data_IF_552201764831
#
_entry.id   IF_552201764831
#
_cell.length_a   1.000
_cell.length_b   1.000
_cell.length_c   1.000
_cell.angle_alpha   90.00
_cell.angle_beta   90.00
_cell.angle_gamma   90.00
#
_symmetry.space_group_name_H-M   'P 1'
#
loop_
_entity.id
_entity.type
_entity.pdbx_description
1 polymer ?
2 non-polymer ?
3 water ?
#
# COMPACT_ATOMS: atom_id res chain seq x y z
N UNK A 1 4.64 10.78 20.75
CA UNK A 1 4.83 11.37 19.37
C UNK A 1 4.66 10.36 18.22
N UNK A 2 4.65 10.84 16.96
CA UNK A 2 4.57 9.86 15.84
C UNK A 2 5.90 9.07 15.68
N UNK A 3 5.80 7.83 15.17
CA UNK A 3 6.94 6.95 15.04
C UNK A 3 7.67 7.23 13.73
N UNK A 4 8.34 8.37 13.68
CA UNK A 4 9.09 8.76 12.48
C UNK A 4 10.24 7.82 12.20
N UNK A 5 10.91 7.37 13.25
CA UNK A 5 12.05 6.48 13.08
C UNK A 5 11.62 5.17 12.40
N UNK A 6 10.52 4.62 12.90
CA UNK A 6 9.97 3.42 12.27
C UNK A 6 9.58 3.64 10.81
N UNK A 7 8.85 4.71 10.53
CA UNK A 7 8.49 5.04 9.15
C UNK A 7 9.71 5.15 8.26
N UNK A 8 10.74 5.85 8.72
CA UNK A 8 11.97 5.96 7.95
C UNK A 8 12.63 4.60 7.65
N UNK A 9 12.68 3.70 8.63
CA UNK A 9 13.28 2.36 8.43
C UNK A 9 12.47 1.56 7.39
N UNK A 10 11.14 1.67 7.46
CA UNK A 10 10.34 1.02 6.44
C UNK A 10 10.64 1.65 5.08
N UNK A 11 10.71 2.97 4.99
CA UNK A 11 10.88 3.61 3.68
C UNK A 11 12.24 3.27 3.08
N UNK A 12 13.24 3.20 3.95
CA UNK A 12 14.64 3.04 3.54
C UNK A 12 14.81 1.68 2.88
N UNK A 13 14.30 0.64 3.55
CA UNK A 13 14.53 -0.73 3.15
C UNK A 13 13.42 -1.38 2.33
N UNK A 14 12.21 -0.82 2.38
CA UNK A 14 11.05 -1.52 1.82
C UNK A 14 10.18 -0.71 0.84
N UNK A 15 10.70 0.39 0.27
CA UNK A 15 9.91 1.05 -0.76
C UNK A 15 10.70 1.28 -2.03
N UNK A 16 9.98 1.28 -3.15
CA UNK A 16 10.51 1.61 -4.43
C UNK A 16 9.53 2.54 -5.10
N UNK A 17 9.97 3.19 -6.20
CA UNK A 17 9.06 4.01 -6.97
C UNK A 17 8.50 3.12 -8.06
N UNK A 18 7.19 2.97 -8.11
CA UNK A 18 6.57 2.17 -9.19
C UNK A 18 5.93 3.11 -10.16
N UNK A 19 5.98 2.79 -11.46
CA UNK A 19 5.34 3.61 -12.45
C UNK A 19 4.59 2.73 -13.43
N UNK A 20 3.30 3.00 -13.57
CA UNK A 20 2.43 2.27 -14.47
C UNK A 20 1.92 3.27 -15.50
N UNK A 21 0.99 2.82 -16.35
CA UNK A 21 0.32 3.71 -17.29
C UNK A 21 -0.38 4.88 -16.59
N UNK A 22 -0.72 4.71 -15.31
CA UNK A 22 -1.46 5.72 -14.59
C UNK A 22 -0.57 6.71 -13.85
N UNK A 23 0.74 6.51 -13.89
CA UNK A 23 1.65 7.42 -13.20
C UNK A 23 2.50 6.75 -12.13
N UNK A 24 3.07 7.56 -11.23
CA UNK A 24 3.99 7.04 -10.22
C UNK A 24 3.24 6.79 -8.93
N UNK A 25 3.69 5.77 -8.21
CA UNK A 25 3.13 5.37 -6.91
C UNK A 25 4.27 4.95 -6.04
N UNK A 26 4.17 5.31 -4.75
CA UNK A 26 5.01 4.72 -3.76
C UNK A 26 4.67 3.23 -3.73
N UNK A 27 5.68 2.38 -3.68
CA UNK A 27 5.38 0.94 -3.66
C UNK A 27 6.08 0.27 -2.50
N UNK A 28 5.28 -0.39 -1.63
CA UNK A 28 5.77 -1.09 -0.49
C UNK A 28 6.13 -2.53 -0.88
N UNK A 29 7.39 -2.90 -0.66
CA UNK A 29 7.84 -4.30 -0.82
C UNK A 29 7.61 -5.04 0.49
N UNK A 30 7.01 -6.23 0.42
CA UNK A 30 6.57 -6.90 1.65
C UNK A 30 7.47 -8.07 2.02
N UNK A 31 7.83 -8.88 1.03
CA UNK A 31 8.73 -9.99 1.28
C UNK A 31 9.19 -10.56 -0.07
N UNK A 32 10.33 -11.25 -0.06
CA UNK A 32 10.82 -11.86 -1.29
C UNK A 32 10.73 -10.83 -2.44
N UNK A 33 9.99 -11.13 -3.51
CA UNK A 33 9.85 -10.16 -4.62
C UNK A 33 8.38 -9.74 -4.76
N UNK A 34 7.73 -9.72 -3.61
CA UNK A 34 6.30 -9.42 -3.54
C UNK A 34 6.11 -8.02 -2.95
N UNK A 35 5.26 -7.23 -3.59
CA UNK A 35 5.00 -5.82 -3.24
C UNK A 35 3.51 -5.54 -3.41
N UNK A 36 3.09 -4.34 -3.01
CA UNK A 36 1.72 -3.94 -3.20
C UNK A 36 1.65 -2.62 -3.91
N UNK A 37 0.49 -2.39 -4.51
CA UNK A 37 0.22 -1.16 -5.22
C UNK A 37 -1.30 -1.01 -5.26
N UNK A 38 -1.80 0.24 -5.24
CA UNK A 38 -3.26 0.37 -5.33
C UNK A 38 -3.80 -0.21 -6.63
N UNK A 39 -4.94 -0.91 -6.55
CA UNK A 39 -5.54 -1.52 -7.75
C UNK A 39 -5.81 -0.53 -8.89
N UNK A 40 -6.22 0.69 -8.54
CA UNK A 40 -6.46 1.72 -9.56
C UNK A 40 -5.20 2.21 -10.29
N UNK A 41 -4.02 1.72 -9.89
CA UNK A 41 -2.79 1.97 -10.65
C UNK A 41 -2.81 1.22 -11.99
N UNK A 42 -3.70 0.24 -12.13
CA UNK A 42 -3.83 -0.53 -13.39
C UNK A 42 -2.55 -1.23 -13.81
N UNK A 43 -2.01 -2.06 -12.93
CA UNK A 43 -0.78 -2.80 -13.23
C UNK A 43 -1.00 -3.75 -14.42
N UNK A 44 0.00 -3.80 -15.31
CA UNK A 44 -0.06 -4.65 -16.52
C UNK A 44 0.93 -5.79 -16.39
N UNK A 45 1.51 -6.25 -17.49
CA UNK A 45 2.48 -7.33 -17.38
C UNK A 45 3.94 -6.84 -17.26
N UNK A 46 4.15 -5.54 -17.41
CA UNK A 46 5.43 -4.95 -17.05
C UNK A 46 5.16 -3.66 -16.25
N UNK A 47 6.16 -3.27 -15.46
CA UNK A 47 6.04 -2.06 -14.62
C UNK A 47 7.42 -1.44 -14.48
N UNK A 48 7.50 -0.11 -14.32
CA UNK A 48 8.79 0.51 -13.97
C UNK A 48 9.00 0.54 -12.48
N UNK A 49 10.14 0.03 -12.06
CA UNK A 49 10.57 0.04 -10.68
C UNK A 49 11.89 0.81 -10.57
N UNK A 50 11.84 1.97 -9.90
CA UNK A 50 13.00 2.90 -9.87
C UNK A 50 13.51 3.13 -11.32
N UNK A 51 12.57 3.37 -12.22
CA UNK A 51 12.79 3.63 -13.65
C UNK A 51 13.34 2.49 -14.50
N UNK A 52 13.37 1.28 -13.95
CA UNK A 52 13.82 0.09 -14.66
C UNK A 52 12.60 -0.77 -15.04
N UNK A 53 12.38 -1.01 -16.33
CA UNK A 53 11.27 -1.87 -16.75
C UNK A 53 11.42 -3.27 -16.13
N UNK A 54 10.34 -3.77 -15.54
CA UNK A 54 10.38 -4.99 -14.73
C UNK A 54 9.18 -5.85 -15.07
N UNK A 55 9.40 -7.15 -15.26
CA UNK A 55 8.26 -8.03 -15.53
C UNK A 55 7.43 -8.18 -14.25
N UNK A 56 6.11 -8.08 -14.41
CA UNK A 56 5.14 -8.43 -13.34
C UNK A 56 4.77 -9.90 -13.51
N UNK A 57 5.34 -10.76 -12.67
CA UNK A 57 5.13 -12.21 -12.78
C UNK A 57 3.73 -12.63 -12.31
N UNK A 58 3.17 -11.87 -11.37
CA UNK A 58 1.78 -12.15 -10.96
C UNK A 58 1.20 -10.85 -10.45
N UNK A 59 -0.10 -10.71 -10.55
CA UNK A 59 -0.76 -9.55 -9.99
C UNK A 59 -2.13 -10.03 -9.51
N UNK A 60 -2.43 -9.84 -8.22
CA UNK A 60 -3.70 -10.28 -7.67
C UNK A 60 -4.42 -9.07 -7.07
N UNK A 61 -5.53 -8.68 -7.69
CA UNK A 61 -6.34 -7.55 -7.28
C UNK A 61 -7.31 -8.04 -6.20
N UNK A 62 -7.06 -7.64 -4.96
CA UNK A 62 -7.81 -8.27 -3.86
C UNK A 62 -9.25 -7.80 -3.80
N UNK A 63 -10.14 -8.76 -3.54
CA UNK A 63 -11.54 -8.49 -3.31
C UNK A 63 -12.02 -9.35 -2.14
N UNK A 64 -13.01 -8.87 -1.39
CA UNK A 64 -13.50 -9.66 -0.25
C UNK A 64 -14.62 -10.60 -0.72
N UNK A 65 -15.22 -11.32 0.24
CA UNK A 65 -16.21 -12.34 -0.12
C UNK A 65 -17.54 -11.77 -0.57
N UNK A 66 -17.72 -10.46 -0.49
CA UNK A 66 -18.88 -9.81 -1.13
C UNK A 66 -18.55 -9.46 -2.59
N UNK A 67 -17.38 -9.90 -3.06
CA UNK A 67 -16.85 -9.53 -4.40
C UNK A 67 -16.73 -7.99 -4.54
N UNK A 68 -16.20 -7.36 -3.49
CA UNK A 68 -16.02 -5.91 -3.52
C UNK A 68 -14.54 -5.61 -3.47
N UNK A 69 -14.13 -4.63 -4.29
CA UNK A 69 -12.78 -4.09 -4.29
C UNK A 69 -12.22 -3.80 -2.90
N UNK A 70 -11.01 -4.30 -2.60
CA UNK A 70 -10.24 -3.91 -1.42
C UNK A 70 -9.12 -2.90 -1.76
N UNK A 71 -8.91 -2.68 -3.06
CA UNK A 71 -7.98 -1.64 -3.57
C UNK A 71 -6.50 -1.99 -3.42
N UNK A 72 -6.20 -3.15 -2.86
CA UNK A 72 -4.84 -3.65 -2.78
C UNK A 72 -4.62 -4.61 -3.96
N UNK A 73 -3.52 -4.41 -4.69
CA UNK A 73 -3.08 -5.41 -5.67
C UNK A 73 -1.70 -5.90 -5.22
N UNK A 74 -1.55 -7.21 -5.11
CA UNK A 74 -0.30 -7.76 -4.68
C UNK A 74 0.43 -8.15 -5.98
N UNK A 75 1.69 -7.76 -6.11
CA UNK A 75 2.41 -8.08 -7.36
C UNK A 75 3.63 -8.90 -7.01
N UNK A 76 4.08 -9.75 -7.96
CA UNK A 76 5.30 -10.49 -7.79
C UNK A 76 6.17 -10.02 -8.95
N UNK A 77 7.40 -9.61 -8.65
CA UNK A 77 8.24 -8.90 -9.62
C UNK A 77 9.46 -9.72 -10.01
N UNK A 78 9.86 -9.64 -11.27
CA UNK A 78 11.09 -10.29 -11.67
C UNK A 78 12.30 -9.34 -11.43
N UNK A 79 12.84 -9.33 -10.21
CA UNK A 79 13.99 -8.49 -9.83
C UNK A 79 14.98 -9.36 -9.12
N UNK A 80 16.22 -8.89 -9.02
CA UNK A 80 17.23 -9.66 -8.33
C UNK A 80 17.17 -9.48 -6.82
N UNK A 81 17.00 -8.25 -6.38
CA UNK A 81 16.96 -7.93 -4.94
C UNK A 81 15.71 -8.53 -4.25
N UNK A 82 15.89 -9.13 -3.07
CA UNK A 82 14.73 -9.52 -2.25
C UNK A 82 14.38 -8.38 -1.31
N UNK A 83 13.10 -8.21 -1.01
CA UNK A 83 12.72 -7.25 0.03
C UNK A 83 12.92 -7.88 1.39
N UNK A 84 13.40 -7.07 2.34
CA UNK A 84 13.42 -7.49 3.73
C UNK A 84 11.99 -7.90 4.10
N UNK A 85 11.85 -9.02 4.80
CA UNK A 85 10.53 -9.56 5.10
C UNK A 85 9.92 -8.74 6.25
N UNK A 86 8.87 -7.99 5.96
CA UNK A 86 8.24 -7.17 6.99
C UNK A 86 6.83 -7.68 7.35
N UNK A 87 6.56 -8.95 7.07
CA UNK A 87 5.22 -9.48 7.34
C UNK A 87 4.92 -9.42 8.85
N UNK A 88 5.94 -9.61 9.67
CA UNK A 88 5.72 -9.52 11.13
C UNK A 88 5.26 -8.13 11.64
N UNK A 89 5.41 -7.10 10.80
CA UNK A 89 4.95 -5.75 11.15
C UNK A 89 3.52 -5.50 10.68
N UNK A 90 2.89 -6.51 10.04
CA UNK A 90 1.54 -6.30 9.55
C UNK A 90 0.53 -6.70 10.64
N UNK A 91 -0.49 -5.86 10.85
CA UNK A 91 -1.55 -6.19 11.83
C UNK A 91 -2.30 -7.47 11.48
N UNK A 92 -2.67 -8.22 12.50
CA UNK A 92 -3.49 -9.42 12.28
C UNK A 92 -4.94 -9.08 11.95
N UNK A 93 -5.47 -8.06 12.60
CA UNK A 93 -6.89 -7.71 12.55
C UNK A 93 -7.09 -6.28 12.13
N UNK A 94 -8.31 -5.98 11.69
CA UNK A 94 -8.80 -4.61 11.56
C UNK A 94 -8.68 -3.88 12.91
N UNK A 95 -8.37 -2.58 12.86
CA UNK A 95 -8.19 -1.82 14.12
C UNK A 95 -8.23 -0.33 13.82
N UNK A 96 -8.33 0.47 14.90
CA UNK A 96 -8.09 1.90 14.84
C UNK A 96 -6.70 2.15 15.40
N UNK A 97 -6.10 3.30 15.03
CA UNK A 97 -4.71 3.59 15.42
C UNK A 97 -4.56 5.06 15.80
N UNK A 98 -3.52 5.32 16.57
CA UNK A 98 -3.16 6.67 17.01
C UNK A 98 -1.90 7.15 16.31
N UNK A 99 -1.85 8.45 16.02
CA UNK A 99 -0.62 9.18 15.69
C UNK A 99 0.17 8.51 14.55
N UNK A 100 -0.53 8.18 13.47
CA UNK A 100 0.08 7.50 12.32
C UNK A 100 0.89 8.46 11.45
N UNK A 101 1.83 7.89 10.69
CA UNK A 101 2.61 8.65 9.69
C UNK A 101 2.31 8.10 8.30
N UNK A 102 2.17 8.98 7.32
CA UNK A 102 2.08 8.62 5.90
C UNK A 102 3.38 9.00 5.24
N UNK A 103 4.01 8.03 4.57
CA UNK A 103 5.35 8.19 4.05
C UNK A 103 5.34 7.99 2.53
N UNK A 104 5.97 8.91 1.81
CA UNK A 104 5.91 8.90 0.34
C UNK A 104 7.32 8.77 -0.23
N UNK A 105 7.42 7.96 -1.28
CA UNK A 105 8.68 7.72 -2.02
C UNK A 105 8.36 7.69 -3.53
N UNK A 106 8.47 8.86 -4.17
CA UNK A 106 8.23 9.03 -5.61
C UNK A 106 9.39 9.82 -6.21
N UNK A 107 9.41 10.01 -7.54
CA UNK A 107 10.45 10.87 -8.12
C UNK A 107 10.37 12.29 -7.57
N UNK A 108 9.15 12.82 -7.49
CA UNK A 108 8.92 14.18 -7.03
C UNK A 108 9.21 14.35 -5.52
N UNK A 109 8.85 13.33 -4.73
CA UNK A 109 9.11 13.31 -3.28
C UNK A 109 9.82 12.01 -2.88
N UNK A 110 11.16 11.95 -3.02
CA UNK A 110 11.90 10.71 -2.77
C UNK A 110 11.88 10.25 -1.31
N UNK A 111 11.45 11.13 -0.42
CA UNK A 111 11.45 10.78 0.97
C UNK A 111 10.69 11.86 1.74
N UNK A 112 9.44 11.61 2.09
CA UNK A 112 8.63 12.62 2.78
C UNK A 112 7.70 11.96 3.78
N UNK A 113 7.50 12.66 4.90
CA UNK A 113 6.78 12.13 6.04
C UNK A 113 5.68 13.09 6.47
N UNK A 114 4.45 12.56 6.60
CA UNK A 114 3.32 13.36 7.00
C UNK A 114 2.60 12.74 8.19
N UNK A 115 2.62 13.39 9.37
CA UNK A 115 1.83 12.86 10.49
C UNK A 115 0.38 13.08 10.20
N UNK A 116 -0.42 12.02 10.19
CA UNK A 116 -1.82 12.19 9.80
C UNK A 116 -2.78 12.12 10.98
N UNK A 117 -2.24 11.90 12.17
CA UNK A 117 -3.01 11.79 13.42
C UNK A 117 -3.78 10.47 13.53
N UNK A 118 -4.97 10.53 14.11
CA UNK A 118 -5.78 9.32 14.35
C UNK A 118 -6.25 8.68 13.07
N UNK A 119 -6.15 7.35 13.05
CA UNK A 119 -6.66 6.57 11.91
C UNK A 119 -7.84 5.69 12.35
N UNK A 120 -8.96 5.81 11.66
CA UNK A 120 -10.14 5.06 12.04
C UNK A 120 -10.46 3.96 11.02
N UNK A 121 -10.86 2.80 11.53
CA UNK A 121 -11.44 1.75 10.69
C UNK A 121 -12.77 2.25 10.14
N UNK A 122 -12.72 2.70 8.89
CA UNK A 122 -13.81 3.42 8.26
C UNK A 122 -14.81 2.49 7.56
N UNK A 123 -14.31 1.47 6.87
CA UNK A 123 -15.20 0.48 6.25
C UNK A 123 -15.45 0.81 4.80
N UNK A 124 -16.72 1.05 4.45
CA UNK A 124 -17.12 1.28 3.06
C UNK A 124 -16.77 2.68 2.60
N UNK A 125 -16.23 2.77 1.39
CA UNK A 125 -15.96 4.02 0.71
C UNK A 125 -16.33 3.86 -0.77
N UNK A 126 -16.99 4.85 -1.33
CA UNK A 126 -17.16 4.91 -2.76
C UNK A 126 -15.93 5.60 -3.37
N UNK A 127 -14.99 4.81 -3.89
CA UNK A 127 -13.73 5.36 -4.43
C UNK A 127 -13.82 5.64 -5.94
N UNK A 128 -14.10 6.91 -6.27
CA UNK A 128 -14.18 7.36 -7.67
C UNK A 128 -15.15 6.51 -8.46
N UNK A 129 -16.29 6.21 -7.85
CA UNK A 129 -17.30 5.34 -8.46
C UNK A 129 -17.20 3.85 -8.15
N UNK A 130 -16.09 3.40 -7.55
CA UNK A 130 -15.93 1.97 -7.22
C UNK A 130 -16.23 1.69 -5.74
N UNK A 131 -17.28 0.91 -5.45
CA UNK A 131 -17.45 0.49 -4.05
C UNK A 131 -16.18 -0.23 -3.57
N UNK A 132 -15.73 0.15 -2.38
CA UNK A 132 -14.50 -0.34 -1.82
C UNK A 132 -14.70 -0.63 -0.33
N UNK A 133 -14.13 -1.71 0.16
CA UNK A 133 -14.24 -2.08 1.57
C UNK A 133 -12.93 -1.98 2.32
N UNK A 134 -13.03 -2.01 3.66
CA UNK A 134 -11.89 -2.20 4.54
C UNK A 134 -10.91 -1.00 4.52
N UNK A 135 -11.50 0.16 4.39
CA UNK A 135 -10.79 1.44 4.31
C UNK A 135 -10.45 2.02 5.70
N UNK A 136 -9.25 2.61 5.81
CA UNK A 136 -8.79 3.35 6.99
C UNK A 136 -8.88 4.83 6.64
N UNK A 137 -9.30 5.66 7.60
CA UNK A 137 -9.50 7.09 7.32
C UNK A 137 -8.70 7.94 8.30
N UNK A 138 -8.16 9.04 7.79
CA UNK A 138 -7.43 10.00 8.63
C UNK A 138 -7.84 11.38 8.21
N UNK A 139 -7.88 12.28 9.19
CA UNK A 139 -8.34 13.64 8.91
C UNK A 139 -7.14 14.46 8.54
N UNK A 140 -6.77 14.34 7.27
CA UNK A 140 -5.65 15.06 6.74
C UNK A 140 -5.84 15.29 5.25
N UNK A 141 -5.50 16.49 4.76
CA UNK A 141 -5.78 16.80 3.37
C UNK A 141 -4.72 16.24 2.44
N UNK A 142 -4.83 14.95 2.17
CA UNK A 142 -3.87 14.27 1.31
C UNK A 142 -4.13 14.64 -0.12
N UNK A 143 -3.12 14.44 -0.96
CA UNK A 143 -3.13 14.96 -2.32
C UNK A 143 -2.76 13.90 -3.35
N UNK A 144 -3.10 14.18 -4.60
CA UNK A 144 -2.55 13.43 -5.71
C UNK A 144 -1.03 13.41 -5.54
N UNK A 145 -0.44 12.27 -5.89
CA UNK A 145 0.99 12.06 -5.77
C UNK A 145 1.32 11.24 -4.52
N UNK A 146 0.34 11.04 -3.65
CA UNK A 146 0.60 10.35 -2.38
C UNK A 146 0.06 8.91 -2.38
N UNK A 147 -0.52 8.48 -3.49
CA UNK A 147 -1.05 7.11 -3.54
C UNK A 147 0.05 6.06 -3.48
N UNK A 148 -0.24 5.00 -2.71
CA UNK A 148 0.72 3.97 -2.41
C UNK A 148 1.52 4.32 -1.16
N UNK A 149 1.38 5.56 -0.69
CA UNK A 149 2.16 6.00 0.46
C UNK A 149 1.90 5.08 1.64
N UNK A 150 2.93 4.82 2.44
CA UNK A 150 2.85 3.77 3.44
C UNK A 150 2.34 4.42 4.74
N UNK A 151 1.31 3.82 5.36
CA UNK A 151 0.79 4.32 6.65
C UNK A 151 1.32 3.42 7.75
N UNK A 152 1.98 4.03 8.74
CA UNK A 152 2.58 3.27 9.82
C UNK A 152 2.20 3.89 11.18
N UNK A 153 2.31 3.06 12.21
CA UNK A 153 2.54 3.48 13.59
C UNK A 153 3.81 2.75 13.97
N UNK A 154 4.43 3.11 15.09
CA UNK A 154 5.56 2.31 15.53
C UNK A 154 5.24 0.82 15.56
N UNK A 155 6.06 0.07 14.83
CA UNK A 155 6.01 -1.36 14.82
C UNK A 155 4.90 -1.94 14.00
N UNK A 156 4.06 -1.11 13.37
CA UNK A 156 3.01 -1.63 12.49
C UNK A 156 2.93 -0.93 11.13
N UNK A 157 2.90 -1.72 10.07
CA UNK A 157 2.59 -1.19 8.77
C UNK A 157 1.12 -1.50 8.48
N UNK A 158 0.25 -0.48 8.44
CA UNK A 158 -1.19 -0.73 8.54
C UNK A 158 -1.96 -0.55 7.25
N UNK A 159 -1.35 0.09 6.26
CA UNK A 159 -2.07 0.28 5.02
C UNK A 159 -1.30 1.09 4.01
N UNK A 160 -1.92 1.26 2.83
CA UNK A 160 -1.36 2.11 1.78
C UNK A 160 -2.36 3.12 1.31
N UNK A 161 -1.88 4.34 1.09
CA UNK A 161 -2.79 5.42 0.75
C UNK A 161 -3.47 5.27 -0.61
N UNK A 162 -4.79 5.47 -0.67
CA UNK A 162 -5.47 5.27 -1.96
C UNK A 162 -6.39 6.37 -2.42
N UNK A 163 -6.73 7.29 -1.52
CA UNK A 163 -7.77 8.26 -1.86
C UNK A 163 -7.93 9.40 -0.88
N UNK A 164 -8.68 10.40 -1.30
CA UNK A 164 -8.96 11.56 -0.46
C UNK A 164 -10.04 12.42 -1.08
N UNK A 165 -10.60 13.29 -0.25
CA UNK A 165 -11.71 14.15 -0.65
C UNK A 165 -11.39 15.64 -0.42
N UNK A 166 -10.11 15.97 -0.23
CA UNK A 166 -9.68 17.35 0.08
C UNK A 166 -9.55 17.68 1.56
N UNK A 167 -10.27 16.97 2.41
CA UNK A 167 -10.21 17.11 3.87
C UNK A 167 -9.71 15.84 4.58
N UNK A 168 -10.08 14.68 4.05
CA UNK A 168 -9.71 13.40 4.69
C UNK A 168 -8.90 12.57 3.70
N UNK A 169 -8.07 11.67 4.23
CA UNK A 169 -7.33 10.69 3.38
C UNK A 169 -7.75 9.27 3.75
N UNK A 170 -7.59 8.35 2.79
CA UNK A 170 -8.09 7.00 2.96
C UNK A 170 -7.01 6.03 2.51
N UNK A 171 -6.83 4.97 3.30
CA UNK A 171 -5.84 3.93 2.97
C UNK A 171 -6.55 2.59 2.88
N UNK A 172 -6.03 1.72 2.03
CA UNK A 172 -6.49 0.33 2.00
C UNK A 172 -5.75 -0.43 3.07
N UNK A 173 -6.45 -1.24 3.89
CA UNK A 173 -5.78 -1.98 4.96
C UNK A 173 -4.81 -3.00 4.43
N UNK A 174 -3.73 -3.18 5.17
CA UNK A 174 -2.92 -4.37 5.02
C UNK A 174 -3.16 -5.26 6.23
N UNK A 175 -3.42 -6.54 5.98
CA UNK A 175 -3.52 -7.57 7.01
C UNK A 175 -2.49 -8.67 6.81
N UNK A 176 -2.01 -9.24 7.90
CA UNK A 176 -0.98 -10.26 7.88
C UNK A 176 -1.39 -11.46 6.99
N UNK A 177 -2.66 -11.82 7.04
CA UNK A 177 -3.13 -13.02 6.29
C UNK A 177 -3.12 -12.83 4.77
N UNK A 178 -2.93 -11.60 4.28
CA UNK A 178 -2.85 -11.40 2.83
C UNK A 178 -1.59 -12.04 2.29
N UNK A 179 -0.59 -12.29 3.12
CA UNK A 179 0.75 -12.62 2.59
C UNK A 179 1.32 -13.94 3.09
N UNK A 180 0.49 -14.74 3.75
CA UNK A 180 0.96 -16.02 4.31
C UNK A 180 1.23 -17.03 3.18
N UNK A 181 2.30 -17.81 3.31
CA UNK A 181 2.60 -18.91 2.35
C UNK A 181 1.44 -19.93 2.34
N UNK A 182 0.96 -20.31 1.16
CA UNK A 182 -0.27 -21.11 1.07
C UNK A 182 -0.18 -22.32 0.10
N UNK A 183 -1.29 -22.67 -0.58
CA UNK A 183 -1.32 -23.78 -1.56
C UNK A 183 -1.98 -23.51 -2.96
N UNK A 184 -2.71 -24.49 -3.50
CA UNK A 184 -2.98 -24.58 -4.97
C UNK A 184 -4.38 -24.20 -5.50
N UNK A 185 -4.40 -23.15 -6.33
CA UNK A 185 -5.61 -22.41 -6.69
C UNK A 185 -5.41 -21.69 -8.02
N UNK A 186 -6.22 -22.04 -9.02
CA UNK A 186 -6.26 -21.29 -10.29
C UNK A 186 -6.87 -19.90 -10.06
N UNK A 187 -6.07 -18.84 -10.20
CA UNK A 187 -6.56 -17.49 -9.86
C UNK A 187 -6.77 -16.48 -11.00
N UNK A 188 -6.44 -16.86 -12.23
CA UNK A 188 -6.65 -15.93 -13.35
C UNK A 188 -7.65 -16.45 -14.38
N UNK A 189 -7.61 -17.60 -14.74
X LIG B 1 -16.89 12.79 -1.93
X LIG B 1 -15.69 12.20 -2.29
X LIG B 1 -3.55 9.13 -10.52
X LIG B 1 -15.78 10.82 -1.93
X LIG B 1 -4.54 8.36 -11.39
X LIG B 1 -17.06 10.62 -1.35
X LIG B 1 -5.08 5.60 -8.92
X LIG B 1 -17.72 11.85 -1.37
X LIG B 1 -4.61 4.82 -7.86
X LIG B 1 -17.15 14.15 -2.14
X LIG B 1 -5.32 4.77 -6.64
X LIG B 1 -13.54 14.47 -6.23
X LIG B 1 -14.75 9.72 -2.09
X LIG B 1 -10.15 11.78 -7.34
X LIG B 1 -16.15 14.93 -2.74
X LIG B 1 -13.44 10.19 -2.44
X LIG B 1 -14.93 14.34 -3.12
X LIG B 1 -12.93 9.97 -3.79
X LIG B 1 -14.69 12.97 -2.90
X LIG B 1 -19.02 12.01 -0.86
X LIG B 1 -13.58 9.25 -4.54
X LIG B 1 -19.66 10.88 -0.33
X LIG B 1 -19.00 9.64 -0.31
X LIG B 1 -11.78 10.55 -4.16
X LIG B 1 -17.70 9.49 -0.82
X LIG B 1 -11.19 10.39 -5.48
X LIG B 1 -10.87 11.81 -5.98
X LIG B 1 -12.09 12.57 -6.08
X LIG B 1 -12.10 14.03 -5.98
X LIG B 1 -9.90 9.62 -5.34
X LIG B 1 -9.56 8.77 -6.30
X LIG B 1 -9.21 9.79 -4.36
X LIG B 1 -8.30 8.02 -6.21
X LIG B 1 -7.12 8.97 -6.28
X LIG B 1 -8.28 7.07 -7.42
X LIG B 1 -11.21 14.72 -7.03
X LIG B 1 -11.65 14.49 -4.58
X LIG B 1 -7.10 9.87 -7.13
X LIG B 1 -6.14 8.83 -5.37
X LIG B 1 -6.98 6.30 -7.57
X LIG B 1 -6.26 6.34 -8.78
X LIG B 1 -6.50 5.50 -6.51
X LIG B 1 -4.95 9.71 -5.33
X LIG B 1 -4.88 10.35 -3.94
X LIG B 1 -6.09 11.26 -3.66
X LIG B 1 -3.70 8.87 -5.61
X LIG B 1 -6.00 12.09 -2.41
X LIG B 1 -5.60 11.68 -1.33
X LIG B 1 -6.48 13.32 -2.66
X LIG B 1 -7.08 13.49 -3.98
X LIG B 1 -6.37 12.34 -4.72
X LIG B 1 -3.58 8.43 -7.08
X LIG B 1 -3.49 9.63 -8.02
X LIG B 1 -4.17 9.58 -9.30
X LIG B 1 -2.89 10.67 -7.69
#
# INVERSE_FOLDING_TARGET
>A
GPGFDFAQAIMKKNTVVARTEKGEFTMLGVHDRVAVIPTHASVGETIYINDVETKVLDACALRDLTDTNLEITIVKLDRNQKFRDIRHFLPRYEDDYNDAVLSVHTSKFPNMYIPVGQVTNYGFLNLGGTPTHRILMYNFPTRAGQCGGVVTTTGKVIGIHVGGNGAQGFAAMLLHSYFTDTQKHHHHHH
>B hetero
1 G84 C1 C2 C3 C4 C5 C6 C7 C8 C9 C10 C11 C12 C13 C14 C15 O15 C16 C17 C18 C19 O19 C20 C21 N21 C22 C23 C25 O27 C29 C31 N33 O35 C37 C39 C41 C43 C45 O47 N49 C51 C53 C55 C57 C59 C61 C63 C65 O66 N69 C71 C73 C82 C84 O86 O88
#
